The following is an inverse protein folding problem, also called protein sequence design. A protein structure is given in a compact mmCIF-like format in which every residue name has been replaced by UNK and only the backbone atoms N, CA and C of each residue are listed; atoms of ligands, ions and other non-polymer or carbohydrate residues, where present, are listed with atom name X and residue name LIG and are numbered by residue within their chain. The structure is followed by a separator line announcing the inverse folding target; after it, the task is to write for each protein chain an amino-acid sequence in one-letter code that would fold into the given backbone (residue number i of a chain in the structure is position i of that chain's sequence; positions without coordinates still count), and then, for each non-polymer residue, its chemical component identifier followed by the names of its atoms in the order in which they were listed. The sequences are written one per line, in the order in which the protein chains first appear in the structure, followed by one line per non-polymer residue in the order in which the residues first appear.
data_IF_988800500661
#
_entry.id   IF_988800500661
#
_cell.length_a   1.000
_cell.length_b   1.000
_cell.length_c   1.000
_cell.angle_alpha   90.00
_cell.angle_beta   90.00
_cell.angle_gamma   90.00
#
_symmetry.space_group_name_H-M   'P 1'
#
loop_
_entity.id
_entity.type
_entity.pdbx_description
1 polymer ?
#
# COMPACT_ATOMS: atom_id res chain seq x y z
N UNK A 1 -0.11 30.05 10.75
CA UNK A 1 0.70 31.16 9.65
C UNK A 1 0.73 30.70 8.55
N UNK A 2 0.36 31.25 7.14
CA UNK A 2 0.15 30.99 6.14
C UNK A 2 1.92 30.50 5.43
N UNK A 3 2.28 29.48 4.95
CA UNK A 3 3.21 29.03 4.06
C UNK A 3 3.50 29.16 3.02
N UNK A 4 4.80 29.88 2.42
CA UNK A 4 4.67 29.85 0.81
C UNK A 4 5.31 28.84 0.11
N UNK A 5 4.84 28.34 -1.12
CA UNK A 5 5.70 27.44 -1.48
C UNK A 5 6.65 27.91 -2.18
N UNK A 6 7.76 27.12 -2.29
CA UNK A 6 9.56 27.56 -2.87
C UNK A 6 9.43 27.45 -4.34
N UNK A 7 8.24 26.73 -4.78
CA UNK A 7 8.65 26.82 -6.19
C UNK A 7 7.46 27.65 -6.85
N UNK A 8 6.26 27.74 -6.63
CA UNK A 8 5.38 28.43 -7.27
C UNK A 8 4.93 29.85 -6.82
N UNK A 9 6.08 29.91 -5.05
CA UNK A 9 5.18 31.28 -4.39
C UNK A 9 3.78 31.37 -4.10
N UNK A 10 2.74 30.49 -4.02
CA UNK A 10 1.98 30.80 -3.95
C UNK A 10 1.70 30.37 -2.00
N UNK A 11 0.75 30.94 -1.84
CA UNK A 11 0.78 30.74 0.03
C UNK A 11 -0.59 29.97 -0.04
N UNK A 12 0.43 28.27 0.79
CA UNK A 12 -0.62 27.60 0.97
C UNK A 12 -0.92 27.68 2.50
N UNK A 13 -2.32 26.92 2.83
CA UNK A 13 -2.97 26.50 3.99
C UNK A 13 -1.92 25.89 4.78
N UNK A 14 -2.03 26.16 6.26
CA UNK A 14 -1.22 25.53 7.70
C UNK A 14 -1.51 24.09 7.36
N UNK A 15 -2.89 23.50 7.08
CA UNK A 15 -3.68 21.91 7.40
C UNK A 15 -4.67 21.45 6.25
N UNK A 16 -4.54 19.98 6.08
CA UNK A 16 -4.92 19.34 5.42
C UNK A 16 -3.84 18.52 4.08
N UNK A 17 -4.63 18.58 2.65
CA UNK A 17 -4.35 18.38 1.92
C UNK A 17 -3.15 19.47 0.95
N UNK A 18 -3.50 20.54 1.22
CA UNK A 18 -2.93 21.74 0.55
C UNK A 18 -2.15 22.21 0.74
N UNK A 19 -1.42 21.72 2.28
CA UNK A 19 -0.44 22.44 2.98
C UNK A 19 1.04 21.87 2.03
N UNK A 20 1.84 23.03 2.44
CA UNK A 20 3.05 22.77 2.58
C UNK A 20 4.19 21.97 2.95
N UNK A 21 4.80 20.77 1.98
CA UNK A 21 5.31 20.01 2.87
C UNK A 21 6.92 20.02 2.72
N UNK A 22 7.96 19.72 3.41
CA UNK A 22 9.25 19.56 3.51
C UNK A 22 9.36 18.68 2.12
N UNK A 23 10.62 18.79 0.89
CA UNK A 23 10.93 18.19 -0.16
C UNK A 23 12.16 17.94 -0.05
N UNK A 24 12.81 17.29 0.03
CA UNK A 24 14.87 17.46 -0.52
C UNK A 24 14.83 16.29 -2.06
N UNK A 25 14.61 17.56 -2.77
CA UNK A 25 15.40 16.99 -4.24
C UNK A 25 17.05 16.63 -3.70
N UNK A 26 16.97 15.49 -4.94
CA UNK A 26 18.85 15.13 -4.77
C UNK A 26 20.07 16.28 -4.78
N UNK A 27 20.64 16.34 -3.45
CA UNK A 27 22.01 17.18 -3.75
C UNK A 27 21.44 18.67 -3.24
N UNK A 28 19.79 18.94 -2.80
CA UNK A 28 19.41 19.94 -2.40
C UNK A 28 19.24 20.12 -1.07
N UNK A 29 19.15 21.40 -0.58
CA UNK A 29 18.79 22.02 0.79
C UNK A 29 16.80 21.27 0.64
N UNK A 30 16.55 20.96 2.40
CA UNK A 30 14.52 20.62 2.34
C UNK A 30 14.07 22.20 2.07
N UNK A 31 12.64 22.06 0.83
CA UNK A 31 12.16 23.10 0.67
C UNK A 31 10.73 22.64 0.90
N UNK A 32 9.95 23.49 1.10
CA UNK A 32 8.68 23.87 1.05
C UNK A 32 7.49 23.37 -0.26
N UNK A 33 7.31 22.77 -0.45
CA UNK A 33 6.04 22.58 -1.51
C UNK A 33 5.01 22.23 -1.68
N UNK A 34 3.92 23.13 -2.09
CA UNK A 34 2.62 22.70 -2.37
C UNK A 34 2.50 21.24 -3.15
N UNK A 35 1.26 21.09 -2.40
CA UNK A 35 0.77 19.85 -3.26
C UNK A 35 1.01 19.51 -5.29
N UNK A 36 0.68 20.75 -5.72
CA UNK A 36 0.25 20.98 -7.08
C UNK A 36 1.86 20.88 -7.68
N UNK A 37 2.67 21.30 -6.73
CA UNK A 37 4.22 21.59 -7.02
C UNK A 37 4.69 19.81 -6.98
N UNK A 38 4.46 19.35 -6.01
CA UNK A 38 4.82 17.70 -5.67
C UNK A 38 4.48 17.19 -6.65
N UNK A 39 2.97 16.69 -6.91
CA UNK A 39 2.95 16.30 -8.13
C UNK A 39 3.36 16.64 -9.51
N UNK A 40 3.63 17.83 -9.77
CA UNK A 40 4.53 17.96 -11.08
C UNK A 40 5.91 17.22 -11.01
N UNK A 41 6.98 17.36 -9.58
CA UNK A 41 8.07 16.90 -9.82
C UNK A 41 7.58 15.38 -9.59
N UNK A 42 6.78 14.81 -8.99
CA UNK A 42 6.60 13.25 -9.07
C UNK A 42 6.47 13.09 -10.48
N UNK A 43 5.51 13.45 -11.27
CA UNK A 43 4.71 13.52 -12.73
C UNK A 43 6.27 13.93 -13.48
N UNK A 44 6.66 14.58 -13.25
CA UNK A 44 7.91 15.14 -14.28
C UNK A 44 9.49 14.09 -13.97
N UNK A 45 9.44 13.67 -12.50
CA UNK A 45 10.72 12.72 -12.56
C UNK A 45 11.92 13.59 -11.88
N UNK A 46 11.47 15.41 -11.38
CA UNK A 46 12.69 16.30 -10.85
C UNK A 46 12.61 15.11 -9.52
N UNK A 47 12.15 14.38 -8.80
CA UNK A 47 12.67 13.98 -7.12
C UNK A 47 12.08 12.87 -8.08
N UNK A 48 12.90 11.19 -8.01
CA UNK A 48 12.70 9.59 -7.90
C UNK A 48 13.40 9.09 -7.16
N UNK A 49 11.74 9.19 -6.19
CA UNK A 49 11.67 8.47 -5.04
C UNK A 49 11.97 6.92 -4.88
N UNK A 50 12.86 6.13 -4.28
CA UNK A 50 12.87 4.73 -4.61
C UNK A 50 11.71 4.04 -4.50
N UNK A 51 11.37 2.84 -5.27
CA UNK A 51 10.45 2.05 -4.26
C UNK A 51 11.04 1.08 -3.32
N UNK A 52 10.37 0.54 -2.45
CA UNK A 52 11.43 -0.01 -0.74
C UNK A 52 10.97 -1.25 -1.79
N UNK A 53 12.20 -1.85 -1.66
CA UNK A 53 12.51 -3.35 -2.03
C UNK A 53 11.93 -4.34 -1.58
N UNK A 54 10.97 -4.75 -0.46
CA UNK A 54 9.91 -5.34 0.00
C UNK A 54 8.74 -5.35 -1.48
N UNK A 55 8.62 -4.56 -2.08
CA UNK A 55 7.38 -4.43 -3.09
C UNK A 55 8.30 -4.44 -4.38
N UNK A 56 9.30 -5.08 -4.71
CA UNK A 56 9.71 -5.21 -5.85
C UNK A 56 9.45 -6.64 -6.52
N UNK A 57 9.71 -7.39 -5.08
CA UNK A 57 9.23 -8.94 -5.05
C UNK A 57 10.57 -9.68 -4.19
N UNK A 58 10.08 -10.33 -3.83
CA UNK A 58 10.93 -11.22 -2.17
C UNK A 58 10.92 -12.69 -2.57
N UNK A 59 12.13 -13.15 -1.58
CA UNK A 59 12.00 -14.38 -1.43
C UNK A 59 11.71 -14.64 0.50
N UNK A 60 9.96 -14.78 0.08
CA UNK A 60 9.46 -15.23 1.58
C UNK A 60 9.83 -16.12 2.36
N UNK A 61 10.32 -16.61 3.21
CA UNK A 61 10.88 -17.64 4.11
C UNK A 61 9.30 -18.22 4.61
N UNK A 62 8.07 -17.69 4.66
CA UNK A 62 7.36 -18.11 5.78
C UNK A 62 6.30 -19.08 4.47
N UNK A 63 6.91 -18.82 3.26
CA UNK A 63 5.76 -19.81 2.25
C UNK A 63 7.20 -20.90 1.15
N UNK A 64 8.53 -20.34 1.75
CA UNK A 64 9.67 -20.70 0.58
C UNK A 64 9.23 -20.29 -1.14
N UNK A 65 8.96 -19.54 -1.34
CA UNK A 65 8.82 -18.94 -2.18
C UNK A 65 8.77 -17.40 -3.16
N UNK A 66 8.64 -16.66 -4.19
CA UNK A 66 9.22 -15.28 -4.51
C UNK A 66 7.49 -15.04 -4.48
N UNK A 67 7.43 -14.09 -3.74
CA UNK A 67 6.30 -13.04 -3.40
C UNK A 67 5.99 -11.47 -4.15
N UNK A 68 4.94 -11.19 -4.95
CA UNK A 68 4.46 -10.36 -5.47
C UNK A 68 3.87 -9.46 -3.98
N UNK A 69 4.08 -8.62 -3.45
CA UNK A 69 3.29 -7.52 -2.62
C UNK A 69 1.79 -7.52 -3.36
N UNK A 70 0.65 -7.28 -3.00
CA UNK A 70 -0.42 -7.29 -3.37
C UNK A 70 -1.38 -6.97 -2.84
N UNK A 71 -2.55 -6.17 -2.86
CA UNK A 71 -3.46 -5.37 -2.24
C UNK A 71 -4.80 -5.77 -2.75
N UNK A 72 -5.70 -5.88 -2.45
CA UNK A 72 -7.31 -5.43 -2.89
C UNK A 72 -7.46 -4.39 -2.82
N UNK A 73 -8.14 -3.90 -3.74
CA UNK A 73 -8.87 -2.12 -3.83
C UNK A 73 -8.88 -1.57 -2.88
N UNK A 74 -10.01 -2.22 -1.94
CA UNK A 74 -10.36 -1.93 -0.45
C UNK A 74 -9.49 -1.42 0.68
N UNK A 75 -7.94 -2.35 0.72
CA UNK A 75 -6.87 -1.74 1.20
C UNK A 75 -6.00 -1.14 0.84
N UNK A 76 -5.93 -0.96 -0.68
CA UNK A 76 -4.93 0.21 -1.17
C UNK A 76 -5.77 1.77 -1.01
N UNK A 77 -7.28 1.98 -0.85
CA UNK A 77 -8.20 2.80 -0.51
C UNK A 77 -7.75 3.15 0.64
N UNK A 78 -7.54 2.41 2.07
CA UNK A 78 -7.13 2.82 3.47
C UNK A 78 -5.72 3.04 3.66
N UNK A 79 -5.11 2.14 3.21
CA UNK A 79 -3.61 2.20 3.17
C UNK A 79 -3.17 4.01 2.49
N UNK A 80 -3.65 4.04 1.65
CA UNK A 80 -3.19 4.81 0.36
C UNK A 80 -4.07 6.17 0.37
N UNK A 81 -5.31 6.29 0.79
CA UNK A 81 -5.89 7.25 0.95
C UNK A 81 -6.49 7.30 -0.40
N UNK A 82 -6.66 6.84 -0.98
CA UNK A 82 -6.97 6.53 -2.81
C UNK A 82 -8.31 6.17 -2.91
N UNK A 83 -8.91 6.97 -3.50
CA UNK A 83 -10.27 7.17 -4.26
C UNK A 83 -10.39 6.03 -5.51
N UNK A 84 -11.82 5.34 -5.89
CA UNK A 84 -11.65 4.21 -6.80
C UNK A 84 -10.84 5.15 -7.97
N UNK A 85 -11.17 5.89 -9.17
CA UNK A 85 -10.82 6.69 -9.97
C UNK A 85 -9.36 6.69 -9.84
N UNK A 86 -8.40 6.91 -8.83
CA UNK A 86 -7.09 6.63 -8.65
C UNK A 86 -6.56 5.08 -9.26
N UNK A 87 -7.43 3.71 -8.80
CA UNK A 87 -7.77 2.95 -8.80
C UNK A 87 -8.01 2.01 -10.37
N UNK A 88 -8.26 2.94 -10.77
CA UNK A 88 -8.84 2.77 -12.25
C UNK A 88 -7.69 2.23 -13.36
N UNK A 89 -6.25 3.06 -13.31
CA UNK A 89 -5.43 3.08 -14.04
C UNK A 89 -4.65 1.59 -13.62
N UNK A 90 -4.35 1.08 -12.62
CA UNK A 90 -4.05 -0.04 -11.97
C UNK A 90 -4.33 -1.27 -12.68
N UNK A 91 -3.33 -2.14 -13.02
CA UNK A 91 -3.53 -3.04 -13.81
C UNK A 91 -4.34 -4.25 -12.52
N UNK A 92 -5.33 -4.71 -12.89
CA UNK A 92 -6.10 -6.04 -11.70
C UNK A 92 -5.18 -7.22 -12.39
N UNK A 93 -4.24 -7.84 -11.41
CA UNK A 93 -3.10 -9.25 -11.48
C UNK A 93 -4.69 -10.25 -11.58
N UNK A 94 -5.48 -10.07 -10.24
CA UNK A 94 -6.31 -11.43 -10.46
C UNK A 94 -7.82 -10.34 -9.90
N UNK A 95 -8.83 -11.27 -10.25
CA UNK A 95 -10.30 -11.47 -9.97
C UNK A 95 -10.63 -12.83 -9.11
N UNK A 96 -11.24 -12.38 -7.74
CA UNK A 96 -11.69 -14.05 -7.28
C UNK A 96 -12.78 -13.87 -6.56
N UNK A 97 -13.91 -14.47 -6.58
CA UNK A 97 -15.32 -14.73 -5.80
C UNK A 97 -14.54 -14.96 -4.39
N UNK A 98 -15.64 -14.17 -3.13
CA UNK A 98 -15.47 -14.01 -1.54
C UNK A 98 -16.35 -14.30 -1.16
N UNK A 99 -16.73 -14.79 -0.37
CA UNK A 99 -17.78 -15.25 0.47
C UNK A 99 -17.87 -13.57 1.29
N UNK A 100 -19.00 -12.50 1.28
CA UNK A 100 -19.26 -11.22 2.07
C UNK A 100 -20.89 -11.05 2.56
N UNK A 101 -21.23 -11.22 3.34
CA UNK A 101 -22.64 -11.35 4.10
C UNK A 101 -23.45 -12.38 3.11
N UNK A 102 -23.57 -13.55 2.74
CA UNK A 102 -24.33 -14.70 1.85
C UNK A 102 -24.19 -14.10 1.03
N UNK A 103 -23.27 -13.31 0.19
CA UNK A 103 -23.08 -13.12 -1.52
C UNK A 103 -21.79 -13.52 -1.70
N UNK A 104 -21.48 -13.92 -2.94
CA UNK A 104 -20.29 -13.90 -3.65
C UNK A 104 -20.04 -12.65 -4.04
N UNK A 105 -18.62 -11.87 -3.87
CA UNK A 105 -18.55 -10.74 -4.63
C UNK A 105 -16.73 -10.73 -5.28
N UNK A 106 -16.36 -9.97 -6.03
CA UNK A 106 -15.03 -10.84 -6.58
C UNK A 106 -14.18 -9.70 -5.90
N UNK A 107 -13.41 -10.15 -5.36
CA UNK A 107 -12.30 -9.51 -4.71
C UNK A 107 -10.93 -9.56 -5.85
N UNK A 108 -10.57 -8.23 -5.93
CA UNK A 108 -9.51 -7.77 -6.79
C UNK A 108 -8.27 -7.31 -6.37
N UNK A 109 -7.26 -8.35 -6.30
CA UNK A 109 -5.75 -7.91 -6.22
C UNK A 109 -5.04 -7.24 -7.04
N UNK A 110 -4.41 -6.40 -6.45
CA UNK A 110 -3.54 -5.28 -7.33
C UNK A 110 -2.22 -5.04 -6.78
N UNK A 111 -0.96 -4.86 -7.69
CA UNK A 111 0.17 -4.62 -7.24
C UNK A 111 0.36 -3.78 -6.02
N UNK A 112 0.99 -3.96 -5.00
CA UNK A 112 1.39 -2.77 -4.23
C UNK A 112 2.52 -1.93 -4.60
N UNK A 113 3.64 -1.82 -5.23
CA UNK A 113 4.10 -1.38 -5.99
C UNK A 113 3.22 -0.56 -6.89
N UNK A 114 2.13 -0.88 -7.44
CA UNK A 114 2.02 0.28 -8.40
C UNK A 114 0.36 1.18 -7.59
N UNK A 115 0.00 0.34 -7.07
CA UNK A 115 -0.45 1.50 -5.61
C UNK A 115 0.35 2.66 -5.25
N UNK A 116 1.40 2.08 -4.42
CA UNK A 116 2.34 3.07 -4.47
C UNK A 116 2.44 4.34 -5.35
N UNK A 117 3.31 3.59 -6.11
CA UNK A 117 3.65 4.65 -7.45
C UNK A 117 2.26 6.00 -7.79
N UNK A 118 1.08 5.08 -7.52
CA UNK A 118 -0.21 5.82 -8.39
C UNK A 118 -0.51 6.82 -7.12
N UNK A 119 -0.19 6.37 -5.70
CA UNK A 119 -0.58 7.39 -4.59
C UNK A 119 0.74 8.90 -4.42
N UNK A 120 1.70 8.21 -4.75
CA UNK A 120 2.39 9.51 -4.77
C UNK A 120 2.59 10.34 -6.00
N UNK A 121 2.02 9.77 -7.42
CA UNK A 121 1.31 10.68 -8.03
C UNK A 121 0.27 11.61 -7.56
N UNK A 122 -0.86 10.64 -6.74
CA UNK A 122 -1.79 11.76 -6.60
C UNK A 122 -1.69 12.58 -5.17
N UNK A 123 -0.72 12.02 -4.24
CA UNK A 123 -0.60 13.03 -3.33
C UNK A 123 0.57 14.20 -3.29
N UNK A 124 1.68 13.56 -4.26
CA UNK A 124 2.81 14.39 -4.19
C UNK A 124 3.94 14.01 -3.81
N UNK A 125 4.50 12.82 -4.03
CA UNK A 125 5.90 12.26 -3.20
C UNK A 125 5.25 11.50 -2.25
N UNK A 126 6.25 11.05 -1.63
CA UNK A 126 6.25 9.92 -0.22
C UNK A 126 5.73 11.04 0.72
N UNK A 127 5.91 12.01 0.68
CA UNK A 127 5.78 13.03 2.28
C UNK A 127 4.34 13.41 1.74
N UNK A 128 3.93 13.45 0.64
CA UNK A 128 2.49 13.90 0.35
C UNK A 128 1.03 12.57 0.58
N UNK A 129 2.08 11.39 0.60
CA UNK A 129 1.63 10.02 1.24
C UNK A 129 1.39 10.21 2.61
N UNK A 130 2.21 10.40 3.27
CA UNK A 130 2.37 10.35 4.65
C UNK A 130 1.17 11.27 5.31
N UNK A 131 1.80 12.68 4.67
CA UNK A 131 0.61 13.71 5.16
C UNK A 131 -0.89 13.38 4.94
N UNK A 132 -0.84 12.38 3.80
CA UNK A 132 -2.34 12.18 3.36
C UNK A 132 -3.52 10.96 4.58
N UNK A 133 -1.97 10.28 4.99
CA UNK A 133 -2.24 8.90 5.52
C UNK A 133 -2.67 10.03 7.38
N UNK A 134 -1.67 10.86 7.42
CA UNK A 134 -2.02 11.29 8.69
C UNK A 134 -3.14 11.81 8.95
N UNK A 135 -3.59 12.51 7.86
CA UNK A 135 -5.02 13.65 8.11
C UNK A 135 -6.05 12.22 8.15
N UNK A 136 -6.20 11.51 7.83
CA UNK A 136 -7.66 10.41 7.89
C UNK A 136 -7.39 9.59 9.08
N UNK A 137 -5.94 9.70 10.08
CA UNK A 137 -6.15 9.16 11.23
C UNK A 137 -5.23 7.88 11.40
N UNK A 138 -5.01 7.28 9.83
CA UNK A 138 -4.33 5.85 9.39
C UNK A 138 -3.22 5.98 10.49
N UNK A 139 -3.37 4.36 11.20
CA UNK A 139 -2.09 3.87 11.75
C UNK A 139 -0.89 3.96 11.05
N UNK A 140 0.40 3.79 11.59
CA UNK A 140 1.85 3.59 11.15
C UNK A 140 1.51 2.41 9.46
N UNK A 141 2.19 2.40 9.04
CA UNK A 141 2.45 1.27 8.27
C UNK A 141 2.71 0.25 8.84
N UNK A 142 2.37 -1.24 9.12
CA UNK A 142 2.44 -2.31 9.79
C UNK A 142 4.36 -2.49 9.04
N UNK A 143 4.79 -3.19 10.96
CA UNK A 143 6.02 -3.75 10.59
C UNK A 143 6.41 -4.51 9.09
N UNK A 144 7.35 -4.61 8.64
CA UNK A 144 7.95 -5.43 7.80
C UNK A 144 7.21 -7.12 7.98
N UNK A 145 7.78 -7.66 9.10
CA UNK A 145 7.17 -9.06 9.39
C UNK A 145 6.17 -9.19 9.23
N UNK A 146 5.02 -8.16 9.83
CA UNK A 146 3.55 -8.48 9.53
C UNK A 146 3.27 -8.36 7.88
N UNK A 147 3.91 -7.29 7.42
CA UNK A 147 3.63 -7.41 5.69
C UNK A 147 4.19 -9.19 5.28
N UNK A 148 4.96 -9.24 5.54
CA UNK A 148 5.77 -10.05 5.39
C UNK A 148 4.69 -11.67 5.14
N UNK A 149 4.45 -12.08 6.68
CA UNK A 149 3.62 -12.67 6.88
C UNK A 149 2.18 -12.80 5.90
N UNK A 150 1.50 -11.47 6.09
CA UNK A 150 0.29 -11.25 5.24
C UNK A 150 0.76 -11.90 3.58
N UNK A 151 1.73 -11.37 2.83
CA UNK A 151 2.00 -11.49 1.42
C UNK A 151 2.07 -13.20 1.72
N UNK A 152 3.07 -13.84 2.28
CA UNK A 152 2.87 -15.18 2.20
C UNK A 152 1.55 -16.09 2.23
N UNK A 153 1.03 -15.50 2.95
CA UNK A 153 -0.79 -16.28 2.97
C UNK A 153 -1.42 -16.12 1.93
N UNK A 154 -1.37 -14.53 1.17
CA UNK A 154 -1.91 -14.46 0.09
C UNK A 154 -1.33 -14.95 -1.14
N UNK A 155 0.03 -15.58 -1.28
CA UNK A 155 0.63 -16.45 -2.11
C UNK A 155 0.45 -17.78 -2.43
N UNK A 156 0.19 -18.35 -0.94
CA UNK A 156 -0.29 -19.70 -0.86
C UNK A 156 -1.74 -19.90 -1.34
N UNK A 157 -2.35 -18.49 -0.66
CA UNK A 157 -3.76 -19.46 -1.37
C UNK A 157 -4.59 -18.90 -2.83
N UNK A 158 -3.66 -17.77 -3.23
CA UNK A 158 -3.65 -17.78 -4.98
C UNK A 158 -3.01 -18.80 -5.60
N UNK A 159 -2.37 -20.07 -5.05
CA UNK A 159 -1.47 -20.89 -5.83
C UNK A 159 -2.72 -21.96 -5.73
N UNK A 160 -3.65 -22.31 -4.92
CA UNK A 160 -4.81 -22.92 -4.71
C UNK A 160 -5.43 -22.49 -5.35
N UNK A 161 -6.00 -21.46 -5.94
CA UNK A 161 -7.03 -20.69 -6.42
C UNK A 161 -8.06 -20.53 -5.30
N UNK A 162 -7.67 -20.21 -4.19
CA UNK A 162 -8.46 -20.00 -3.20
C UNK A 162 -8.12 -18.71 -2.56
N UNK A 163 -9.11 -18.09 -1.46
CA UNK A 163 -8.41 -17.06 -0.85
C UNK A 163 -9.37 -16.89 0.83
N UNK A 164 -8.75 -16.81 1.10
CA UNK A 164 -9.38 -16.80 3.03
C UNK A 164 -9.49 -15.28 3.17
N UNK A 165 -10.23 -15.03 3.93
CA UNK A 165 -10.75 -13.56 4.30
C UNK A 165 -10.02 -13.58 5.62
N UNK A 166 -9.59 -12.15 5.19
CA UNK A 166 -8.40 -11.74 6.41
C UNK A 166 -8.61 -11.74 7.50
N UNK A 167 -10.08 -11.40 8.18
CA UNK A 167 -10.71 -11.39 8.83
C UNK A 167 -11.14 -12.70 10.10
N UNK A 168 -10.38 -14.17 9.17
CA UNK A 168 -10.80 -15.29 10.55
C UNK A 168 -9.17 -14.89 11.01
N UNK A 169 -9.75 -15.17 12.45
CA UNK A 169 -8.81 -15.59 13.50
C UNK A 169 -7.51 -15.91 13.74
N UNK A 170 -7.82 -17.19 12.92
CA UNK A 170 -6.34 -17.72 12.64
C UNK A 170 -5.09 -16.90 11.64
N UNK A 171 -5.92 -16.52 11.06
CA UNK A 171 -5.16 -15.72 9.82
C UNK A 171 -4.53 -14.30 10.31
N UNK A 172 -5.54 -13.59 11.07
CA UNK A 172 -5.31 -12.30 12.26
C UNK A 172 -4.03 -12.65 13.16
N UNK A 173 -4.06 -14.20 13.46
CA UNK A 173 -3.09 -14.29 14.60
C UNK A 173 -1.99 -15.01 13.85
N UNK A 174 -2.10 -15.08 12.51
CA UNK A 174 -0.45 -15.79 12.60
C UNK A 174 0.29 -14.54 11.45
N UNK A 175 -0.89 -13.49 11.11
CA UNK A 175 -0.04 -12.21 10.27
C UNK A 175 0.31 -11.21 11.89
N UNK A 176 -0.43 -11.31 12.69
CA UNK A 176 0.22 -10.57 13.71
C UNK A 176 0.96 -10.80 14.81
N UNK A 177 1.36 -12.21 14.58
CA UNK A 177 2.86 -13.06 15.11
C UNK A 177 2.54 -13.47 15.71
N UNK A 178 0.84 -14.25 16.66
CA UNK A 178 0.76 -14.61 17.73
C UNK A 178 0.83 -16.10 17.77
N UNK A 179 0.62 -16.29 16.99
CA UNK A 179 1.23 -17.89 16.09
C UNK A 179 1.71 -17.93 14.75
N UNK A 180 2.36 -19.19 14.70
CA UNK A 180 2.94 -19.63 13.29
C UNK A 180 4.23 -19.87 13.15
N UNK A 181 4.57 -20.67 12.29
CA UNK A 181 5.76 -20.56 11.56
C UNK A 181 5.13 -21.31 9.60
N UNK A 182 6.13 -21.70 8.88
CA UNK A 182 5.68 -22.17 7.61
C UNK A 182 5.20 -23.53 7.84
N UNK A 183 4.88 -24.27 8.53
CA UNK A 183 4.34 -25.25 8.64
C UNK A 183 2.55 -25.44 9.18
N UNK A 184 2.63 -24.32 10.43
CA UNK A 184 1.08 -23.73 10.36
C UNK A 184 0.64 -23.03 9.26
N UNK A 185 1.20 -22.19 8.92
CA UNK A 185 0.86 -21.97 7.53
C UNK A 185 0.64 -22.93 6.42
N UNK A 186 0.68 -23.74 6.38
CA UNK A 186 0.50 -25.10 5.10
C UNK A 186 -0.41 -25.27 5.90
N UNK A 187 -0.67 -25.80 7.15
CA UNK A 187 -1.99 -26.47 8.16
C UNK A 187 -2.86 -24.95 7.79
N UNK A 188 -3.30 -23.86 7.85
CA UNK A 188 -4.08 -23.04 7.56
C UNK A 188 -4.84 -23.08 6.23
N UNK A 189 -4.21 -23.39 5.32
CA UNK A 189 -4.23 -23.30 3.78
C UNK A 189 -5.04 -24.67 3.40
N UNK A 190 -4.35 -25.44 3.97
CA UNK A 190 -4.92 -27.40 3.78
C UNK A 190 -6.44 -26.92 4.39
N UNK A 191 -6.32 -26.70 5.92
CA UNK A 191 -7.93 -27.14 6.27
C UNK A 191 -8.58 -25.71 5.88
N UNK A 192 -8.63 -25.05 4.91
CA UNK A 192 -9.42 -24.09 4.13
C UNK A 192 -9.65 -24.58 2.68
N UNK A 193 -8.62 -25.42 2.18
CA UNK A 193 -9.21 -26.04 0.77
C UNK A 193 -10.53 -26.81 0.62
N UNK A 194 -10.77 -27.65 2.19
CA UNK A 194 -12.14 -28.08 2.13
C UNK A 194 -13.08 -27.49 2.57
#
# INVERSE_FOLDING_TARGET
MNVQCSHCGRMCVNVGHEVALPVRAQGQEERLFCKQCRQRMCMEKVVVEEVPARLLGYANEYCGQNVVPMLTKSEAKMMYNLRNRDLETIPIEIGYPVSADGNCVTAFLVNERDVLLVARGVHGLQVGVDNARFLIGAAPFPEEDILNRRDAIRTLFLQRRYFARSDLPRIQAFVQGQQGGAAELLAIVHEMAI
#
